data_IF_826756725921
#
_entry.id   IF_826756725921
#
_cell.length_a   1.000
_cell.length_b   1.000
_cell.length_c   1.000
_cell.angle_alpha   90.00
_cell.angle_beta   90.00
_cell.angle_gamma   90.00
#
_symmetry.space_group_name_H-M   'P 1'
#
loop_
_entity.id
_entity.type
_entity.pdbx_description
1 polymer ?
#
# COMPACT_ATOMS: atom_id res chain seq x y z
N UNK A 1 -17.41 33.08 28.69
CA UNK A 1 -15.71 32.31 27.96
C UNK A 1 -15.16 32.52 26.92
N UNK A 2 -14.16 33.45 27.24
CA UNK A 2 -13.22 33.85 26.14
C UNK A 2 -12.03 33.11 25.79
N UNK A 3 -11.96 32.65 24.64
CA UNK A 3 -10.59 32.23 24.81
C UNK A 3 -9.15 33.16 24.78
N UNK A 4 -8.43 33.22 25.06
CA UNK A 4 -7.00 33.64 25.23
C UNK A 4 -6.32 33.65 23.90
N UNK A 5 -5.83 34.67 22.88
CA UNK A 5 -5.34 34.06 22.22
C UNK A 5 -3.72 33.82 22.19
N UNK A 6 -2.87 32.85 21.67
CA UNK A 6 -1.59 32.65 22.30
C UNK A 6 -0.81 33.44 21.20
N UNK A 7 -0.45 34.56 21.59
CA UNK A 7 1.03 35.49 21.13
C UNK A 7 2.15 34.41 21.62
N UNK A 8 3.38 34.63 20.84
CA UNK A 8 4.24 33.86 20.63
C UNK A 8 5.56 34.19 21.74
N UNK A 9 5.32 32.90 22.52
CA UNK A 9 7.16 33.15 23.79
C UNK A 9 5.74 32.45 24.69
N UNK A 10 6.46 30.96 24.50
CA UNK A 10 6.46 30.26 25.66
C UNK A 10 7.53 29.17 25.96
N UNK A 11 8.18 28.82 27.23
CA UNK A 11 9.35 28.65 28.01
C UNK A 11 9.09 26.67 27.14
N UNK A 12 9.25 25.66 28.04
CA UNK A 12 9.60 24.44 27.59
C UNK A 12 8.30 24.00 27.97
N UNK A 13 7.29 23.23 27.51
CA UNK A 13 6.02 22.39 27.14
C UNK A 13 6.31 21.14 27.66
N UNK A 14 5.76 20.68 28.95
CA UNK A 14 6.02 18.78 29.43
C UNK A 14 5.24 18.26 28.22
N UNK A 15 6.22 17.43 27.73
CA UNK A 15 5.44 16.48 26.20
C UNK A 15 5.87 16.87 25.40
N UNK A 16 6.28 17.84 24.97
CA UNK A 16 6.24 18.20 23.46
C UNK A 16 7.26 17.37 22.51
N UNK A 17 6.93 17.22 21.62
CA UNK A 17 7.95 16.85 20.52
C UNK A 17 8.63 17.81 19.81
N UNK A 18 9.69 18.01 19.64
CA UNK A 18 10.49 19.02 19.02
C UNK A 18 11.23 18.20 17.60
N UNK A 19 10.18 18.07 16.95
CA UNK A 19 10.17 17.12 15.48
C UNK A 19 11.82 17.64 14.72
N UNK A 20 12.40 16.62 13.56
CA UNK A 20 12.91 16.93 12.62
C UNK A 20 12.35 17.59 11.41
N UNK A 21 12.58 18.67 10.50
CA UNK A 21 12.39 19.12 9.26
C UNK A 21 12.26 17.72 8.55
N UNK A 22 11.35 18.29 7.39
CA UNK A 22 10.82 16.93 6.57
C UNK A 22 10.48 15.89 6.75
N UNK A 23 9.42 15.14 5.20
CA UNK A 23 9.09 14.37 5.09
C UNK A 23 10.06 13.09 5.42
N UNK A 24 9.10 11.59 6.09
CA UNK A 24 9.53 10.66 6.29
C UNK A 24 9.01 9.71 5.27
N UNK A 25 10.58 9.64 4.20
CA UNK A 25 9.96 8.31 3.04
C UNK A 25 9.98 6.84 3.98
N UNK A 26 8.74 6.95 3.20
CA UNK A 26 8.02 5.10 3.96
C UNK A 26 8.25 4.22 2.39
N UNK A 27 8.81 3.17 2.49
CA UNK A 27 8.91 2.08 1.82
C UNK A 27 10.13 2.53 0.88
N UNK A 28 11.08 3.11 1.23
CA UNK A 28 12.11 3.83 0.67
C UNK A 28 12.59 2.02 -0.55
N UNK A 29 13.40 2.54 -1.80
CA UNK A 29 13.60 1.69 -2.12
C UNK A 29 12.80 0.31 -2.71
N UNK A 30 11.27 0.56 -2.55
CA UNK A 30 10.39 -0.54 -2.52
C UNK A 30 10.15 -0.23 -4.67
N UNK A 31 10.34 -2.06 -4.75
CA UNK A 31 9.82 -2.03 -6.51
C UNK A 31 8.73 -1.75 -6.66
N UNK A 32 7.82 -0.57 -6.77
CA UNK A 32 6.76 0.38 -6.72
C UNK A 32 5.78 -0.15 -8.13
N UNK A 33 4.79 -0.92 -8.24
CA UNK A 33 3.99 -0.47 -9.54
C UNK A 33 2.73 0.54 -9.23
N UNK A 34 1.97 0.95 -10.39
CA UNK A 34 0.73 1.86 -10.50
C UNK A 34 0.14 0.93 -11.06
N UNK A 35 -1.60 0.98 -10.48
CA UNK A 35 -2.50 0.19 -11.23
C UNK A 35 -3.58 1.11 -10.96
N UNK A 36 -4.26 1.25 -11.97
CA UNK A 36 -5.98 1.39 -12.03
C UNK A 36 -7.31 0.83 -11.33
N UNK A 37 -7.89 1.02 -10.54
CA UNK A 37 -8.33 0.50 -9.48
C UNK A 37 -9.94 0.75 -10.02
N UNK A 38 -10.98 -0.23 -10.15
CA UNK A 38 -12.37 0.56 -10.51
C UNK A 38 -13.57 -0.22 -9.43
N UNK A 39 -13.97 0.47 -8.22
CA UNK A 39 -14.99 -0.36 -7.84
C UNK A 39 -16.45 -0.57 -8.67
N UNK A 40 -16.85 -1.72 -8.99
CA UNK A 40 -17.69 -1.74 -10.21
C UNK A 40 -19.67 -2.36 -8.99
N UNK A 41 -19.16 -2.57 -7.90
CA UNK A 41 -20.35 -2.64 -6.86
C UNK A 41 -20.76 -1.35 -6.75
N UNK A 42 -21.60 -1.90 -5.65
CA UNK A 42 -22.94 -0.43 -4.93
C UNK A 42 -22.53 0.00 -3.91
N UNK A 43 -21.50 -0.41 -3.20
CA UNK A 43 -21.00 -0.30 -1.78
C UNK A 43 -19.70 0.62 -1.80
N UNK A 44 -19.07 1.27 -0.91
CA UNK A 44 -18.40 1.54 -1.02
C UNK A 44 -17.08 0.29 -0.34
N UNK A 45 -15.61 0.28 -1.01
CA UNK A 45 -14.76 -0.52 0.09
C UNK A 45 -13.60 0.08 0.03
N UNK A 46 -12.91 -0.38 1.50
CA UNK A 46 -11.40 0.19 1.60
C UNK A 46 -10.91 -0.77 2.24
N UNK A 47 -10.02 -0.64 1.69
CA UNK A 47 -8.32 -1.73 1.54
C UNK A 47 -7.16 -0.90 2.46
N UNK A 48 -6.89 -1.78 3.53
CA UNK A 48 -6.20 -1.39 4.45
C UNK A 48 -4.51 -1.20 3.82
N UNK A 49 -3.30 -0.87 4.40
CA UNK A 49 -2.28 -1.01 4.13
C UNK A 49 -1.33 -2.37 4.39
N UNK A 50 -2.03 -3.17 4.56
CA UNK A 50 -1.20 -4.42 5.34
C UNK A 50 -1.96 -5.69 4.22
N UNK A 51 -2.90 -5.49 3.70
CA UNK A 51 -3.85 -6.76 2.53
C UNK A 51 -2.71 -7.01 1.85
N UNK A 52 -3.26 -8.01 1.30
CA UNK A 52 -2.17 -8.80 0.04
C UNK A 52 -3.27 -8.41 -1.03
N UNK A 53 -2.84 -7.16 -2.14
CA UNK A 53 -4.30 -6.44 -2.69
C UNK A 53 -4.78 -7.70 -3.47
N UNK A 54 -4.38 -8.28 -4.46
CA UNK A 54 -5.30 -9.39 -5.26
C UNK A 54 -6.10 -10.06 -4.15
N UNK A 55 -6.51 -10.59 -3.22
CA UNK A 55 -7.55 -11.11 -2.02
C UNK A 55 -8.26 -9.42 -1.64
N UNK A 56 -8.47 -8.42 -2.06
CA UNK A 56 -9.28 -7.49 -1.81
C UNK A 56 -10.22 -7.84 -2.60
N UNK A 57 -11.58 -6.82 -2.33
CA UNK A 57 -12.90 -7.40 -2.78
C UNK A 57 -12.98 -7.68 -4.11
N UNK A 58 -13.72 -8.61 -4.48
CA UNK A 58 -13.88 -9.19 -5.99
C UNK A 58 -14.92 -7.66 -6.56
N UNK A 59 -15.80 -6.93 -5.81
CA UNK A 59 -16.14 -5.85 -6.45
C UNK A 59 -15.19 -4.51 -7.23
N UNK A 60 -13.89 -4.96 -7.05
CA UNK A 60 -13.01 -4.25 -7.54
C UNK A 60 -11.99 -4.75 -8.50
N UNK A 61 -12.03 -4.03 -9.61
CA UNK A 61 -11.85 -4.77 -11.03
C UNK A 61 -10.30 -4.11 -11.25
N UNK A 62 -9.32 -4.78 -11.29
CA UNK A 62 -7.87 -4.43 -11.78
C UNK A 62 -6.70 -5.63 -11.82
N UNK A 63 -6.07 -5.41 -12.74
CA UNK A 63 -4.90 -6.77 -12.81
C UNK A 63 -4.67 -7.13 -11.58
N UNK A 64 -5.52 -8.34 -10.98
CA UNK A 64 -4.93 -9.21 -9.79
C UNK A 64 -3.55 -9.95 -9.96
N UNK A 65 -3.30 -10.11 -11.14
CA UNK A 65 -1.79 -11.45 -11.52
C UNK A 65 -0.52 -9.88 -11.48
N UNK A 66 -0.65 -9.14 -12.13
CA UNK A 66 0.04 -7.45 -11.66
C UNK A 66 0.37 -7.56 -10.02
N UNK A 67 -1.05 -7.26 -9.40
CA UNK A 67 -0.86 -7.21 -7.55
C UNK A 67 -0.54 -8.46 -6.74
N UNK A 68 -0.18 -9.70 -7.48
CA UNK A 68 0.38 -10.80 -6.93
C UNK A 68 1.15 -10.35 -6.03
N UNK A 69 1.24 -10.52 -4.59
CA UNK A 69 2.59 -10.71 -3.44
C UNK A 69 2.66 -9.27 -3.40
N UNK A 70 1.56 -8.28 -3.60
CA UNK A 70 2.09 -7.08 -3.44
C UNK A 70 0.88 -6.25 -2.44
N UNK A 71 1.47 -4.92 -2.00
CA UNK A 71 -0.05 -4.40 -0.57
C UNK A 71 0.14 -2.90 -0.97
N UNK A 72 -0.68 -1.63 -0.62
CA UNK A 72 -0.88 -0.63 -1.08
C UNK A 72 0.26 0.05 -0.42
N UNK A 73 0.96 0.73 -0.87
CA UNK A 73 1.97 1.67 -0.87
C UNK A 73 1.56 2.67 0.17
N UNK A 74 0.89 2.99 1.09
CA UNK A 74 0.37 3.89 2.11
C UNK A 74 1.30 3.75 3.35
N UNK A 75 1.01 4.88 4.44
CA UNK A 75 1.04 4.63 5.66
C UNK A 75 0.76 3.57 6.36
N UNK A 76 1.71 2.86 7.54
CA UNK A 76 0.83 1.45 7.80
C UNK A 76 -0.06 1.62 8.86
N UNK A 77 -0.94 0.98 9.04
CA UNK A 77 -2.28 1.39 9.53
C UNK A 77 -3.19 2.29 8.69
N UNK A 78 -2.90 2.49 7.68
CA UNK A 78 -3.98 3.49 6.80
C UNK A 78 -4.22 2.51 5.85
N UNK A 79 -5.50 3.31 5.12
CA UNK A 79 -6.55 2.78 4.33
C UNK A 79 -6.95 3.46 3.04
N UNK A 80 -7.19 2.74 1.76
CA UNK A 80 -7.79 3.42 0.23
C UNK A 80 -9.18 3.11 0.54
N UNK A 81 -9.54 4.28 0.47
CA UNK A 81 -11.80 4.19 -0.11
C UNK A 81 -11.74 3.97 -1.40
N UNK A 82 -12.21 3.63 -1.89
CA UNK A 82 -12.80 3.03 -3.61
C UNK A 82 -14.51 3.12 -3.61
N UNK A 83 -14.66 4.50 -4.15
CA UNK A 83 -15.82 4.63 -4.25
C UNK A 83 -16.86 4.13 -5.75
N UNK A 84 -18.19 3.49 -5.58
CA UNK A 84 -18.78 3.18 -6.79
C UNK A 84 -18.46 3.86 -7.94
N UNK A 85 -17.98 2.78 -9.17
CA UNK A 85 -18.06 3.52 -10.38
C UNK A 85 -16.72 4.24 -10.65
N UNK A 86 -16.28 4.82 -9.56
CA UNK A 86 -14.79 5.88 -9.91
C UNK A 86 -13.38 4.94 -10.06
N UNK A 87 -13.03 5.24 -10.99
CA UNK A 87 -11.57 4.70 -10.91
C UNK A 87 -10.29 5.84 -9.88
N UNK A 88 -9.71 4.85 -9.24
CA UNK A 88 -8.83 5.71 -8.81
C UNK A 88 -7.11 4.95 -9.21
N UNK A 89 -6.28 5.63 -9.19
CA UNK A 89 -4.91 5.19 -9.35
C UNK A 89 -3.67 5.02 -7.92
N UNK A 90 -3.95 3.64 -7.77
CA UNK A 90 -3.05 3.64 -6.57
C UNK A 90 -1.34 2.83 -6.69
N UNK A 91 -0.77 3.16 -6.20
CA UNK A 91 0.85 2.41 -6.08
C UNK A 91 0.63 1.40 -4.72
N UNK A 92 1.23 0.22 -5.47
CA UNK A 92 1.79 -1.42 -4.59
C UNK A 92 3.37 -1.35 -4.54
N UNK A 93 3.69 -2.02 -2.96
CA UNK A 93 4.92 -2.70 -3.01
C UNK A 93 4.93 -3.72 -2.96
N UNK A 94 5.88 -4.25 -3.02
CA UNK A 94 6.08 -5.52 -2.20
C UNK A 94 5.61 -5.81 -0.89
N UNK A 95 4.68 -7.09 -0.50
CA UNK A 95 4.95 -7.96 0.60
C UNK A 95 6.62 -7.79 0.99
N UNK A 96 6.70 -7.33 2.03
CA UNK A 96 8.24 -7.76 2.91
C UNK A 96 8.06 -9.03 3.50
N UNK A 97 9.51 -9.32 4.49
CA UNK A 97 9.31 -10.56 5.19
C UNK A 97 9.29 -11.74 4.74
N UNK A 98 8.77 -12.78 5.11
CA UNK A 98 8.82 -14.04 4.56
C UNK A 98 7.95 -13.99 3.18
N UNK A 99 7.04 -13.04 2.77
CA UNK A 99 6.29 -13.29 2.15
C UNK A 99 5.61 -14.29 2.01
N UNK A 100 4.85 -14.68 2.99
CA UNK A 100 3.96 -16.40 3.28
C UNK A 100 2.38 -15.14 3.41
N UNK A 101 1.47 -15.71 2.83
CA UNK A 101 0.40 -15.10 2.91
C UNK A 101 -0.85 -15.93 3.24
N UNK A 102 -1.57 -16.07 4.61
CA UNK A 102 -2.66 -16.92 4.93
C UNK A 102 -3.91 -16.26 5.58
N UNK A 103 -4.79 -16.99 5.88
CA UNK A 103 -5.48 -16.25 5.81
C UNK A 103 -6.78 -15.08 4.68
N UNK A 104 -7.26 -14.08 5.02
CA UNK A 104 -8.14 -13.07 4.67
C UNK A 104 -8.94 -13.25 3.68
N UNK A 105 -8.97 -14.57 2.67
CA UNK A 105 -9.80 -15.62 1.94
C UNK A 105 -9.49 -16.94 1.93
N UNK A 106 -10.84 -17.50 1.30
CA UNK A 106 -10.47 -18.97 1.31
C UNK A 106 -9.03 -19.73 0.42
N UNK A 107 -9.00 -19.25 -0.42
CA UNK A 107 -7.70 -19.44 -1.41
C UNK A 107 -6.65 -18.20 -1.15
N UNK A 108 -6.50 -18.61 -0.02
CA UNK A 108 -4.55 -17.86 0.32
C UNK A 108 -3.62 -18.65 -0.14
N UNK A 109 -2.42 -17.67 -1.05
CA UNK A 109 -1.55 -18.38 -1.50
C UNK A 109 -0.19 -18.98 -0.94
N UNK A 110 -0.23 -18.97 0.38
CA UNK A 110 0.72 -19.20 1.28
C UNK A 110 2.18 -18.76 0.90
N UNK A 111 3.45 -19.31 0.57
CA UNK A 111 4.64 -18.84 0.40
C UNK A 111 4.63 -18.12 -0.93
N UNK A 112 5.08 -17.35 -1.37
CA UNK A 112 4.76 -16.27 -2.41
C UNK A 112 6.25 -16.54 -3.03
N UNK A 113 7.49 -16.76 -3.19
CA UNK A 113 8.46 -17.27 -3.15
C UNK A 113 8.97 -15.68 -3.32
N UNK A 114 10.19 -15.30 -4.25
CA UNK A 114 11.23 -13.91 -4.12
C UNK A 114 10.61 -13.14 -4.88
N UNK A 115 10.81 -12.34 -4.67
CA UNK A 115 10.21 -11.15 -6.26
C UNK A 115 10.67 -11.44 -7.37
N UNK A 116 9.57 -11.65 -8.06
CA UNK A 116 9.77 -11.92 -9.40
C UNK A 116 9.64 -10.66 -10.53
N UNK A 117 10.71 -10.30 -10.96
CA UNK A 117 10.22 -8.95 -11.70
C UNK A 117 10.12 -9.61 -13.36
N UNK A 118 9.03 -9.32 -14.05
CA UNK A 118 9.14 -9.78 -15.38
C UNK A 118 8.08 -8.29 -15.84
N UNK A 119 8.51 -7.61 -16.97
CA UNK A 119 9.28 -8.37 -18.31
C UNK A 119 10.13 -7.57 -19.01
N UNK A 120 10.89 -8.70 -19.27
CA UNK A 120 12.54 -8.19 -20.26
C UNK A 120 13.67 -8.90 -20.36
N UNK A 121 13.82 -9.83 -19.31
CA UNK A 121 14.88 -11.07 -18.98
C UNK A 121 15.00 -11.73 -20.18
N UNK A 122 15.35 -11.08 -21.43
CA UNK A 122 15.93 -12.44 -21.88
C UNK A 122 17.53 -13.39 -21.10
N UNK A 123 17.70 -14.13 -20.37
CA UNK A 123 18.42 -15.00 -20.03
C UNK A 123 19.64 -15.68 -20.80
N UNK A 124 20.54 -14.28 -21.20
CA UNK A 124 21.30 -14.88 -22.16
C UNK A 124 22.16 -16.01 -21.91
N UNK A 125 21.93 -17.43 -21.88
CA UNK A 125 22.72 -18.54 -21.65
C UNK A 125 23.08 -18.47 -23.22
N UNK A 126 24.53 -18.73 -23.24
CA UNK A 126 25.29 -19.26 -24.37
C UNK A 126 24.36 -21.14 -24.70
N UNK A 127 23.68 -20.87 -25.95
CA UNK A 127 23.72 -21.97 -26.28
C UNK A 127 24.79 -22.90 -26.95
N UNK A 128 25.13 -23.78 -25.97
CA UNK A 128 26.72 -24.67 -26.34
C UNK A 128 25.97 -25.69 -27.93
#
# INVERSE_FOLDING_TARGET
MSAIPAGSGHGPVPGEYLLAAGPIEINAGADRIELEVVNTGDRPVQVGSHVHFPQANTALDFDRIAAHGRRLDIPAGTAVRFEPGLAQRVSLVPLGGSREVYGIGPDAPGPLGPVTNRPGETDGRPVD
#
